data_IF_772270859060
#
_entry.id   IF_772270859060
#
_cell.length_a   1.000
_cell.length_b   1.000
_cell.length_c   1.000
_cell.angle_alpha   90.00
_cell.angle_beta   90.00
_cell.angle_gamma   90.00
#
_symmetry.space_group_name_H-M   'P 1'
#
loop_
_entity.id
_entity.type
_entity.pdbx_description
1 polymer ?
#
# COMPACT_ATOMS: atom_id res chain seq x y z
N UNK A 1 -19.67 10.73 -20.70
CA UNK A 1 -18.89 10.51 -18.95
C UNK A 1 -18.18 9.42 -18.97
N UNK A 2 -16.51 10.32 -18.85
CA UNK A 2 -15.30 9.91 -18.02
C UNK A 2 -15.43 8.40 -17.68
N UNK A 3 -15.20 7.07 -18.24
CA UNK A 3 -15.11 6.29 -17.03
C UNK A 3 -13.97 6.46 -15.92
N UNK A 4 -14.51 6.10 -14.62
CA UNK A 4 -13.73 6.71 -13.78
C UNK A 4 -12.12 5.59 -13.98
N UNK A 5 -11.12 6.16 -14.62
CA UNK A 5 -10.12 5.17 -15.27
C UNK A 5 -9.47 4.24 -14.02
N UNK A 6 -9.51 4.32 -12.34
CA UNK A 6 -9.21 3.92 -11.50
C UNK A 6 -10.15 3.10 -10.65
N UNK A 7 -11.57 2.50 -11.43
CA UNK A 7 -12.44 1.88 -10.55
C UNK A 7 -12.33 0.52 -11.63
N UNK A 8 -12.52 -0.49 -10.66
CA UNK A 8 -12.28 -1.80 -11.30
C UNK A 8 -13.73 -1.54 -12.84
N UNK A 9 -13.53 -2.31 -13.98
CA UNK A 9 -14.27 -1.95 -15.22
C UNK A 9 -15.58 -2.63 -15.12
N UNK A 10 -16.76 -2.32 -15.23
CA UNK A 10 -18.20 -2.60 -15.40
C UNK A 10 -18.14 -3.95 -15.82
N UNK A 11 -18.32 -4.86 -15.38
CA UNK A 11 -19.13 -6.17 -15.86
C UNK A 11 -20.18 -6.27 -16.02
N UNK A 12 -20.77 -7.48 -16.74
CA UNK A 12 -21.85 -7.86 -16.73
C UNK A 12 -22.51 -8.52 -15.07
N UNK A 13 -23.42 -7.61 -14.65
CA UNK A 13 -23.93 -7.98 -12.91
C UNK A 13 -23.75 -9.59 -12.71
N UNK A 14 -23.80 -10.22 -13.14
CA UNK A 14 -23.68 -12.03 -12.52
C UNK A 14 -21.97 -12.41 -12.69
N UNK A 15 -21.19 -11.49 -13.33
CA UNK A 15 -19.79 -11.47 -12.99
C UNK A 15 -19.06 -10.46 -12.40
N UNK A 16 -19.67 -9.96 -11.66
CA UNK A 16 -19.34 -8.40 -10.34
C UNK A 16 -18.46 -8.97 -9.39
N UNK A 17 -18.69 -10.22 -9.03
CA UNK A 17 -18.17 -11.29 -8.17
C UNK A 17 -16.75 -11.41 -8.63
N UNK A 18 -16.27 -11.06 -9.96
CA UNK A 18 -15.25 -11.24 -9.93
C UNK A 18 -14.33 -10.22 -9.62
N UNK A 19 -14.96 -8.60 -9.88
CA UNK A 19 -13.93 -7.97 -8.76
C UNK A 19 -13.79 -8.17 -7.38
N UNK A 20 -14.37 -8.16 -6.61
CA UNK A 20 -14.78 -8.59 -5.40
C UNK A 20 -12.91 -10.11 -5.32
N UNK A 21 -12.49 -10.91 -5.83
CA UNK A 21 -12.02 -11.96 -5.45
C UNK A 21 -10.75 -11.41 -6.52
N UNK A 22 -10.76 -10.41 -7.65
CA UNK A 22 -9.52 -9.99 -8.10
C UNK A 22 -8.95 -8.80 -7.16
N UNK A 23 -9.58 -7.91 -6.45
CA UNK A 23 -9.23 -6.72 -5.58
C UNK A 23 -8.51 -6.77 -4.69
N UNK A 24 -8.79 -8.21 -4.07
CA UNK A 24 -8.56 -8.51 -2.70
C UNK A 24 -7.33 -9.81 -3.21
N UNK A 25 -6.29 -8.93 -2.68
CA UNK A 25 -4.50 -10.14 -3.05
C UNK A 25 -4.49 -11.12 -2.41
N UNK A 26 -5.58 -11.97 -1.05
CA UNK A 26 -5.53 -13.12 -0.86
C UNK A 26 -5.33 -14.30 -1.76
N UNK A 27 -5.52 -13.80 -3.33
CA UNK A 27 -5.46 -14.87 -4.27
C UNK A 27 -3.82 -15.17 -4.54
N UNK A 28 -2.78 -14.25 -3.98
CA UNK A 28 -1.24 -14.77 -4.41
C UNK A 28 -1.04 -15.69 -3.24
N UNK A 29 -1.44 -15.84 -2.12
CA UNK A 29 -1.08 -17.01 -1.41
C UNK A 29 -2.21 -17.59 -0.89
N UNK A 30 -3.67 -17.73 -1.59
CA UNK A 30 -4.46 -18.74 -1.70
C UNK A 30 -5.23 -19.02 -2.72
N UNK A 31 -4.41 -20.24 -3.28
CA UNK A 31 -4.69 -20.56 -4.59
C UNK A 31 -6.33 -20.97 -5.02
N UNK A 32 -7.21 -20.74 -4.31
CA UNK A 32 -8.31 -21.55 -4.54
C UNK A 32 -9.40 -21.18 -6.13
N UNK A 33 -9.54 -19.91 -5.90
CA UNK A 33 -9.72 -19.04 -7.09
C UNK A 33 -8.85 -19.13 -8.26
N UNK A 34 -7.45 -19.87 -8.84
CA UNK A 34 -6.62 -19.93 -9.63
C UNK A 34 -7.20 -20.76 -11.05
N UNK A 35 -8.39 -21.91 -10.47
CA UNK A 35 -9.10 -22.44 -11.39
C UNK A 35 -9.77 -21.20 -12.87
N UNK A 36 -10.83 -20.51 -11.59
CA UNK A 36 -11.51 -19.41 -12.19
C UNK A 36 -11.07 -18.12 -13.52
N UNK A 37 -9.55 -18.11 -13.04
CA UNK A 37 -8.38 -17.29 -13.91
C UNK A 37 -8.36 -17.66 -14.53
N UNK A 38 -7.63 -19.03 -14.72
CA UNK A 38 -7.74 -20.17 -15.76
C UNK A 38 -8.32 -19.99 -16.63
N UNK A 39 -9.74 -20.02 -16.35
CA UNK A 39 -10.89 -20.35 -17.41
C UNK A 39 -11.35 -19.44 -18.17
N UNK A 40 -10.67 -18.25 -17.80
CA UNK A 40 -11.17 -16.78 -17.99
C UNK A 40 -10.37 -16.61 -19.37
N UNK A 41 -8.96 -16.76 -19.18
CA UNK A 41 -7.86 -16.41 -20.07
C UNK A 41 -6.92 -17.10 -19.49
N UNK A 42 -6.35 -18.53 -20.52
CA UNK A 42 -5.13 -19.23 -19.71
C UNK A 42 -3.87 -18.47 -20.21
N UNK A 43 -3.67 -17.97 -21.24
CA UNK A 43 -2.67 -17.45 -21.91
C UNK A 43 -2.04 -16.01 -20.83
N UNK A 44 -2.93 -15.48 -20.25
CA UNK A 44 -2.75 -14.32 -19.68
C UNK A 44 -2.31 -14.76 -18.23
N UNK A 45 -3.37 -15.43 -17.76
CA UNK A 45 -3.12 -16.15 -16.36
C UNK A 45 -1.68 -17.00 -15.93
N UNK A 46 -1.31 -18.07 -17.31
CA UNK A 46 0.04 -18.23 -16.96
C UNK A 46 1.08 -17.66 -17.40
N UNK A 47 0.89 -16.21 -17.89
CA UNK A 47 2.00 -15.23 -18.09
C UNK A 47 2.05 -14.33 -16.87
N UNK A 48 1.11 -13.78 -16.57
CA UNK A 48 1.25 -12.64 -15.75
C UNK A 48 0.97 -13.00 -14.19
N UNK A 49 0.24 -13.97 -13.87
CA UNK A 49 -0.66 -14.61 -12.44
C UNK A 49 -1.41 -13.38 -11.64
N UNK A 50 -1.92 -12.55 -13.00
CA UNK A 50 -2.98 -11.30 -12.52
C UNK A 50 -4.22 -11.47 -12.48
N UNK A 51 -4.97 -11.44 -11.76
CA UNK A 51 -6.54 -11.86 -11.76
C UNK A 51 -6.97 -10.18 -12.50
N UNK A 52 -6.87 -9.42 -11.39
CA UNK A 52 -6.78 -7.71 -12.39
C UNK A 52 -7.05 -7.62 -13.55
N UNK A 53 -5.37 -8.03 -14.03
CA UNK A 53 -5.23 -7.77 -15.09
C UNK A 53 -5.67 -8.21 -16.49
N UNK A 54 -6.22 -9.54 -15.92
CA UNK A 54 -7.29 -10.03 -16.90
C UNK A 54 -8.50 -9.74 -17.26
N UNK A 55 -9.53 -9.57 -16.09
CA UNK A 55 -10.38 -8.44 -15.74
C UNK A 55 -10.25 -7.52 -16.86
N UNK A 56 -9.41 -6.44 -16.61
CA UNK A 56 -8.85 -5.23 -17.36
C UNK A 56 -8.49 -5.45 -18.74
N UNK A 57 -8.24 -6.73 -18.96
CA UNK A 57 -8.07 -6.85 -21.21
C UNK A 57 -8.67 -7.82 -21.55
N UNK A 58 -9.82 -8.57 -20.72
CA UNK A 58 -10.73 -9.70 -21.23
C UNK A 58 -11.73 -8.71 -22.23
N UNK A 59 -12.37 -9.17 -23.62
CA UNK A 59 -12.93 -8.85 -24.62
C UNK A 59 -14.56 -9.03 -24.06
N UNK A 60 -15.62 -8.17 -25.14
CA UNK A 60 -16.76 -8.24 -24.41
C UNK A 60 -17.41 -9.56 -24.68
N UNK A 61 -17.69 -9.86 -25.80
CA UNK A 61 -17.71 -10.82 -25.76
C UNK A 61 -17.81 -12.34 -25.33
N UNK A 62 -16.33 -12.36 -24.92
CA UNK A 62 -15.78 -13.68 -23.98
C UNK A 62 -16.87 -13.66 -22.38
N UNK A 63 -16.94 -12.00 -21.46
CA UNK A 63 -17.26 -11.41 -20.83
C UNK A 63 -19.16 -11.75 -21.21
N UNK A 64 -19.36 -12.21 -22.09
CA UNK A 64 -21.05 -12.41 -22.73
C UNK A 64 -21.20 -13.57 -22.35
N UNK A 65 -20.54 -14.69 -22.75
CA UNK A 65 -20.01 -15.91 -22.95
C UNK A 65 -20.14 -16.91 -21.47
N UNK A 66 -19.28 -15.93 -20.80
CA UNK A 66 -18.78 -16.36 -19.27
C UNK A 66 -20.34 -15.86 -18.58
N UNK A 67 -20.61 -14.80 -19.20
CA UNK A 67 -22.25 -14.23 -18.26
C UNK A 67 -23.43 -15.50 -18.65
N UNK A 68 -22.93 -16.04 -19.66
CA UNK A 68 -24.04 -17.15 -20.20
C UNK A 68 -24.04 -18.64 -19.19
N UNK A 69 -22.81 -18.71 -18.97
CA UNK A 69 -22.37 -19.77 -18.35
C UNK A 69 -22.54 -20.19 -17.23
N UNK A 70 -23.95 -20.81 -16.69
CA UNK A 70 -24.09 -21.37 -15.62
C UNK A 70 -23.28 -22.37 -14.37
N UNK A 71 -22.34 -22.87 -15.14
CA UNK A 71 -21.68 -23.47 -14.38
C UNK A 71 -20.35 -22.71 -13.96
N UNK A 72 -20.00 -21.74 -14.76
CA UNK A 72 -18.76 -20.49 -14.16
C UNK A 72 -19.60 -19.88 -13.39
N UNK A 73 -20.58 -19.10 -13.05
CA UNK A 73 -21.52 -18.71 -12.29
C UNK A 73 -21.59 -19.60 -11.20
N UNK A 74 -21.62 -20.47 -10.82
CA UNK A 74 -21.90 -21.26 -10.16
C UNK A 74 -20.18 -21.71 -8.82
N UNK A 75 -19.17 -21.41 -10.20
CA UNK A 75 -18.05 -21.39 -9.61
C UNK A 75 -17.58 -20.58 -8.79
N UNK A 76 -18.33 -19.25 -9.48
CA UNK A 76 -17.75 -17.90 -8.93
C UNK A 76 -18.60 -17.77 -7.40
N UNK A 77 -20.03 -17.67 -7.31
CA UNK A 77 -20.30 -17.98 -6.09
C UNK A 77 -20.03 -18.97 -5.44
N UNK A 78 -19.33 -20.11 -5.44
CA UNK A 78 -18.77 -20.73 -4.68
C UNK A 78 -17.28 -20.53 -4.41
N UNK A 79 -16.20 -19.75 -4.66
CA UNK A 79 -15.63 -18.85 -4.39
C UNK A 79 -15.76 -17.94 -3.36
N UNK A 80 -16.53 -16.70 -3.97
CA UNK A 80 -16.95 -15.98 -2.89
C UNK A 80 -17.82 -16.70 -1.58
N UNK A 81 -18.73 -17.08 -1.39
CA UNK A 81 -18.58 -17.75 -0.16
C UNK A 81 -17.47 -18.47 0.73
N UNK A 82 -16.89 -19.50 -0.10
CA UNK A 82 -15.50 -19.79 0.69
C UNK A 82 -14.71 -18.33 1.27
N UNK A 83 -14.84 -17.51 0.23
CA UNK A 83 -13.69 -16.14 0.47
C UNK A 83 -14.45 -15.73 2.14
N UNK A 84 -16.24 -15.71 1.88
CA UNK A 84 -16.54 -14.88 2.79
C UNK A 84 -16.84 -15.60 4.22
N UNK A 85 -16.65 -16.69 3.83
CA UNK A 85 -16.29 -17.85 5.25
C UNK A 85 -15.40 -17.74 5.65
N UNK A 86 -14.24 -18.19 4.98
CA UNK A 86 -12.79 -17.74 5.19
C UNK A 86 -12.98 -16.40 6.34
N UNK A 87 -13.17 -15.20 6.04
CA UNK A 87 -13.11 -13.99 6.50
C UNK A 87 -13.60 -14.24 7.58
N UNK A 88 -14.80 -14.45 7.52
CA UNK A 88 -15.86 -13.94 8.99
C UNK A 88 -15.69 -15.47 9.99
N UNK A 89 -14.66 -16.26 9.65
CA UNK A 89 -14.07 -17.27 10.92
C UNK A 89 -13.71 -16.23 12.09
N UNK A 90 -13.87 -16.98 12.90
CA UNK A 90 -13.19 -16.75 14.52
C UNK A 90 -11.81 -16.58 14.39
N UNK A 91 -10.92 -15.55 14.39
CA UNK A 91 -9.13 -16.11 13.99
C UNK A 91 -8.55 -16.39 15.54
N UNK A 92 -7.42 -16.72 15.07
CA UNK A 92 -6.68 -16.69 16.12
C UNK A 92 -6.11 -16.02 17.34
N UNK A 93 -6.37 -14.66 16.90
CA UNK A 93 -6.15 -13.07 17.83
C UNK A 93 -7.17 -13.11 18.60
N UNK A 94 -8.45 -13.06 17.95
CA UNK A 94 -9.95 -13.08 18.24
C UNK A 94 -9.67 -14.11 19.23
N UNK A 95 -9.81 -15.58 19.34
CA UNK A 95 -9.81 -16.44 20.64
C UNK A 95 -9.25 -16.38 21.41
N UNK A 96 -7.82 -16.00 21.29
CA UNK A 96 -6.96 -16.07 22.22
C UNK A 96 -6.87 -14.33 22.96
N UNK A 97 -6.93 -13.35 22.57
CA UNK A 97 -6.99 -12.16 23.38
C UNK A 97 -8.30 -11.40 23.63
N UNK A 98 -9.38 -11.73 22.82
CA UNK A 98 -10.69 -11.18 22.86
C UNK A 98 -10.41 -9.83 21.69
N UNK A 99 -11.74 -9.54 21.20
CA UNK A 99 -12.16 -8.48 20.35
C UNK A 99 -11.64 -7.13 21.06
N UNK A 100 -10.78 -6.17 20.64
CA UNK A 100 -10.57 -4.93 21.50
C UNK A 100 -9.16 -4.96 22.39
N UNK A 101 -8.45 -6.02 22.45
CA UNK A 101 -7.35 -6.32 23.31
C UNK A 101 -6.19 -5.45 23.18
N UNK A 102 -6.44 -5.04 21.66
CA UNK A 102 -5.35 -3.89 20.65
C UNK A 102 -6.15 -2.95 19.79
N UNK A 103 -5.98 -1.73 19.92
CA UNK A 103 -6.78 -0.94 18.54
C UNK A 103 -6.30 -1.04 17.42
N UNK A 104 -4.90 -1.12 17.12
CA UNK A 104 -4.14 -0.90 16.01
C UNK A 104 -2.54 -1.12 16.04
N UNK A 105 -2.21 -1.83 14.51
CA UNK A 105 -0.65 -1.65 14.39
C UNK A 105 -0.94 -0.75 12.99
N UNK A 106 -0.24 0.34 12.85
CA UNK A 106 0.15 0.59 11.73
C UNK A 106 2.00 0.31 11.71
N UNK A 107 1.91 -0.51 10.69
CA UNK A 107 3.04 -1.31 9.99
C UNK A 107 3.62 -0.73 8.71
N UNK A 108 4.29 0.92 9.09
CA UNK A 108 5.34 1.62 8.00
C UNK A 108 6.35 0.60 6.99
N UNK A 109 6.33 0.69 6.23
CA UNK A 109 7.55 0.44 5.43
C UNK A 109 7.51 0.95 3.25
N UNK A 110 8.92 1.11 3.21
CA UNK A 110 8.91 1.63 2.31
C UNK A 110 8.56 0.56 0.94
N UNK A 111 8.70 -0.65 1.33
CA UNK A 111 8.61 -1.74 0.43
C UNK A 111 7.42 -3.05 0.90
N UNK A 112 6.80 -3.56 0.49
CA UNK A 112 5.71 -4.23 0.49
C UNK A 112 5.78 -5.28 -0.81
N UNK A 113 6.22 -6.55 -0.52
CA UNK A 113 6.61 -8.26 -1.55
C UNK A 113 5.28 -8.48 -1.45
N UNK A 114 4.20 -8.55 -1.95
CA UNK A 114 3.01 -9.27 -1.75
C UNK A 114 3.01 -9.89 -2.66
N UNK A 115 3.24 -9.70 -4.31
CA UNK A 115 2.85 -9.94 -5.60
C UNK A 115 3.62 -9.26 -6.43
N UNK A 116 4.14 -9.95 -7.60
CA UNK A 116 4.70 -9.24 -8.92
C UNK A 116 3.57 -8.74 -9.50
N UNK A 117 2.21 -8.70 -9.34
CA UNK A 117 1.10 -7.99 -9.74
C UNK A 117 1.18 -6.32 -9.54
N UNK A 118 1.98 -5.96 -8.13
CA UNK A 118 1.75 -4.98 -7.26
C UNK A 118 3.73 -4.97 -6.96
N UNK A 119 4.32 -4.41 -7.55
CA UNK A 119 5.68 -4.62 -7.71
C UNK A 119 6.17 -3.31 -7.04
N UNK A 120 6.31 -3.41 -5.79
CA UNK A 120 6.61 -2.32 -4.80
C UNK A 120 7.63 -2.87 -3.93
N UNK A 121 8.72 -3.64 -4.27
CA UNK A 121 9.65 -4.26 -3.29
C UNK A 121 10.77 -4.73 -4.31
N UNK A 122 12.12 -4.51 -3.74
CA UNK A 122 13.10 -4.69 -4.18
C UNK A 122 14.16 -6.09 -3.81
N UNK A 123 13.83 -5.94 -2.49
CA UNK A 123 14.13 -7.46 -1.69
C UNK A 123 13.62 -8.27 -0.71
N UNK A 124 14.64 -8.82 0.83
CA UNK A 124 13.99 -9.23 1.56
C UNK A 124 13.31 -8.34 2.53
N UNK A 125 13.16 -7.02 2.85
CA UNK A 125 12.65 -5.99 3.72
C UNK A 125 11.06 -6.25 2.95
N UNK A 126 10.93 -5.80 2.12
CA UNK A 126 9.86 -5.96 1.34
C UNK A 126 9.16 -7.51 1.25
N UNK A 127 9.58 -8.67 0.75
CA UNK A 127 9.01 -9.64 1.20
C UNK A 127 8.61 -10.37 3.05
N UNK A 128 9.43 -9.70 3.18
CA UNK A 128 9.07 -9.68 4.88
C UNK A 128 7.82 -8.73 4.94
N UNK A 129 7.59 -8.05 4.89
CA UNK A 129 6.83 -6.18 5.35
C UNK A 129 5.26 -7.41 4.52
N UNK A 130 5.38 -7.96 3.14
CA UNK A 130 4.33 -8.82 2.82
C UNK A 130 4.00 -9.74 3.34
N UNK A 131 4.69 -10.43 3.71
CA UNK A 131 4.22 -12.07 4.81
C UNK A 131 4.25 -11.36 6.34
N UNK A 132 4.38 -10.14 6.65
CA UNK A 132 4.08 -9.35 7.84
C UNK A 132 2.34 -9.47 7.41
N UNK A 133 1.52 -8.83 6.29
CA UNK A 133 0.34 -8.57 5.61
C UNK A 133 -0.36 -9.73 5.55
N UNK A 134 0.54 -10.83 5.22
CA UNK A 134 -0.50 -11.98 4.62
C UNK A 134 -0.78 -12.96 6.32
N UNK A 135 0.45 -12.78 7.17
CA UNK A 135 0.43 -13.04 8.68
C UNK A 135 -0.37 -12.88 8.98
N UNK A 136 -0.49 -11.64 9.54
CA UNK A 136 -1.49 -10.33 9.82
C UNK A 136 -3.25 -11.24 9.75
N UNK A 137 -3.21 -10.94 8.37
CA UNK A 137 -4.70 -11.29 7.68
C UNK A 137 -5.02 -12.30 8.55
N UNK A 138 -4.32 -13.80 8.43
CA UNK A 138 -4.50 -15.12 8.52
C UNK A 138 -4.74 -14.96 10.16
N UNK A 139 -4.15 -14.81 10.85
CA UNK A 139 -4.34 -14.39 12.34
C UNK A 139 -5.30 -13.97 13.11
N UNK A 140 -5.60 -12.31 12.25
CA UNK A 140 -6.61 -11.55 12.58
C UNK A 140 -6.35 -10.63 13.62
N UNK A 141 -5.40 -10.14 13.03
CA UNK A 141 -4.25 -8.73 13.68
C UNK A 141 -4.94 -7.83 13.34
N UNK A 142 -5.56 -6.72 14.02
CA UNK A 142 -6.10 -5.17 13.71
C UNK A 142 -4.50 -4.51 13.10
N UNK A 143 -3.93 -5.13 12.14
CA UNK A 143 -2.95 -4.65 11.46
C UNK A 143 -3.53 -3.82 9.88
N UNK A 144 -2.33 -2.53 9.79
CA UNK A 144 -2.67 -2.07 8.42
C UNK A 144 -1.51 -1.78 8.04
N UNK A 145 -0.88 -1.48 6.97
CA UNK A 145 0.26 -1.47 6.12
C UNK A 145 -0.08 -0.03 5.53
N UNK A 146 1.30 0.96 5.94
CA UNK A 146 1.66 1.94 5.42
C UNK A 146 2.78 2.30 4.49
N UNK A 147 2.85 3.16 3.14
CA UNK A 147 3.78 2.54 2.15
C UNK A 147 3.34 3.96 0.84
N UNK A 148 4.08 3.21 -0.16
CA UNK A 148 4.35 4.41 -0.99
C UNK A 148 3.71 3.68 -2.46
N UNK A 149 3.51 4.40 -3.51
CA UNK A 149 3.22 3.47 -4.67
C UNK A 149 4.36 4.06 -5.57
N UNK A 150 5.18 3.39 -6.08
CA UNK A 150 6.03 3.68 -7.30
C UNK A 150 5.84 3.60 -8.57
N UNK A 151 5.72 4.11 -9.24
CA UNK A 151 5.27 4.63 -10.85
C UNK A 151 6.28 3.21 -11.59
N UNK A 152 7.53 3.21 -10.93
CA UNK A 152 8.41 1.86 -11.86
C UNK A 152 8.91 1.04 -11.10
N UNK A 153 8.43 1.23 -9.88
CA UNK A 153 9.22 -0.09 -8.98
C UNK A 153 10.54 0.18 -8.62
N UNK A 154 11.56 -1.03 -8.34
CA UNK A 154 12.77 -1.21 -8.50
C UNK A 154 13.22 -1.05 -9.92
N UNK A 155 13.17 -2.24 -10.53
CA UNK A 155 13.79 -2.58 -11.71
C UNK A 155 13.73 -3.83 -12.54
N UNK A 156 13.23 -3.84 -13.87
CA UNK A 156 13.01 -5.30 -14.17
C UNK A 156 14.93 -5.61 -14.89
N UNK A 157 14.97 -6.56 -14.36
CA UNK A 157 16.37 -7.07 -15.01
C UNK A 157 15.87 -8.05 -16.22
N UNK A 158 17.21 -8.20 -17.48
CA UNK A 158 16.95 -8.12 -18.22
C UNK A 158 18.90 -8.73 -18.73
N UNK A 159 18.86 -9.90 -19.04
CA UNK A 159 20.36 -9.77 -19.41
C UNK A 159 20.68 -10.01 -20.82
N UNK A 160 22.21 -9.57 -21.41
CA UNK A 160 21.82 -9.49 -22.80
C UNK A 160 22.79 -10.54 -23.43
N UNK A 161 23.24 -10.52 -24.56
CA UNK A 161 23.91 -11.85 -25.19
C UNK A 161 25.77 -12.08 -24.43
N UNK A 162 25.99 -10.92 -23.89
CA UNK A 162 27.07 -10.70 -23.32
C UNK A 162 27.16 -10.42 -22.14
N UNK A 163 26.78 -11.11 -21.18
CA UNK A 163 26.10 -11.52 -19.68
C UNK A 163 25.88 -9.97 -18.98
N UNK A 164 25.65 -9.03 -19.68
CA UNK A 164 25.71 -7.63 -18.89
C UNK A 164 24.16 -7.62 -18.41
N UNK A 165 23.85 -6.66 -17.24
CA UNK A 165 22.79 -6.57 -16.70
C UNK A 165 22.17 -5.22 -17.34
N UNK A 166 21.03 -5.15 -17.83
CA UNK A 166 20.13 -4.07 -18.51
C UNK A 166 19.17 -3.98 -17.90
N UNK A 167 18.68 -2.90 -17.64
CA UNK A 167 17.84 -2.14 -16.77
C UNK A 167 16.18 -1.86 -16.86
N UNK A 168 15.24 -2.47 -16.91
CA UNK A 168 14.24 -1.87 -17.47
C UNK A 168 13.00 -1.28 -16.35
N UNK A 169 12.60 -0.11 -16.57
CA UNK A 169 11.64 0.79 -15.85
C UNK A 169 10.26 0.54 -16.05
N UNK A 170 9.90 -0.27 -16.41
CA UNK A 170 8.42 -0.26 -17.11
C UNK A 170 7.50 0.69 -15.76
N UNK A 171 6.70 1.48 -16.60
CA UNK A 171 5.60 2.28 -15.56
C UNK A 171 4.19 1.41 -15.36
N UNK A 172 3.93 1.40 -13.94
CA UNK A 172 3.11 0.41 -13.11
C UNK A 172 1.98 1.88 -13.64
N UNK A 173 1.36 1.59 -14.37
CA UNK A 173 -0.34 2.05 -14.14
C UNK A 173 -1.08 2.14 -13.10
N UNK A 174 -1.31 2.50 -12.24
CA UNK A 174 -2.36 2.32 -11.48
C UNK A 174 -3.64 1.69 -11.55
N UNK A 175 -3.75 2.51 -13.13
CA UNK A 175 -5.53 1.60 -13.36
C UNK A 175 -5.19 -0.05 -13.58
N UNK A 176 -4.32 -0.98 -13.45
CA UNK A 176 -3.82 -2.29 -14.17
C UNK A 176 -3.46 -2.77 -12.89
N UNK A 177 -2.87 -2.14 -12.16
CA UNK A 177 -2.59 -2.88 -10.52
C UNK A 177 -3.39 -3.14 -10.09
N UNK A 178 -3.96 -3.83 -8.68
CA UNK A 178 -4.94 -4.08 -7.79
C UNK A 178 -4.70 -3.29 -6.15
N UNK A 179 -5.21 -2.20 -6.74
CA UNK A 179 -5.14 -0.91 -6.46
C UNK A 179 -6.52 -0.35 -6.57
N UNK A 180 -7.31 0.10 -5.30
CA UNK A 180 -8.21 1.07 -5.55
C UNK A 180 -8.13 2.65 -4.97
N UNK A 181 -8.93 3.25 -5.29
CA UNK A 181 -8.62 5.26 -5.18
C UNK A 181 -9.67 4.80 -3.20
N UNK A 182 -8.83 5.22 -2.84
CA UNK A 182 -9.57 5.78 -1.33
C UNK A 182 -10.48 6.90 -1.48
N UNK A 183 -11.33 6.37 -0.94
CA UNK A 183 -12.61 7.80 -1.06
C UNK A 183 -13.49 7.95 0.53
N UNK A 184 -13.54 9.29 0.48
CA UNK A 184 -14.57 9.88 1.34
C UNK A 184 -16.51 9.30 1.57
N UNK A 185 -16.41 9.09 2.13
CA UNK A 185 -17.61 9.47 2.70
C UNK A 185 -19.23 9.93 1.83
N UNK A 186 -18.83 10.88 1.21
CA UNK A 186 -19.34 11.74 0.06
C UNK A 186 -18.74 10.78 -1.60
N UNK A 187 -17.94 10.18 -1.41
CA UNK A 187 -17.24 9.14 -2.51
C UNK A 187 -15.78 9.90 -3.34
N UNK A 188 -15.31 11.45 -2.91
CA UNK A 188 -14.42 12.23 -3.35
C UNK A 188 -13.06 10.86 -2.94
N UNK A 189 -11.85 11.42 -3.82
CA UNK A 189 -10.60 11.21 -3.75
C UNK A 189 -10.08 11.67 -1.92
N UNK A 190 -9.41 10.88 -1.32
CA UNK A 190 -9.00 11.33 -0.16
C UNK A 190 -7.58 11.73 -0.79
N UNK A 191 -7.01 13.17 -0.36
CA UNK A 191 -5.81 13.54 -0.51
C UNK A 191 -5.11 14.01 0.92
N UNK A 192 -3.83 13.70 1.25
CA UNK A 192 -3.19 14.28 1.96
C UNK A 192 -2.17 14.82 1.59
N UNK A 193 -1.88 16.30 2.47
CA UNK A 193 -1.18 17.49 1.79
C UNK A 193 0.05 17.36 3.21
N UNK A 194 1.30 17.33 2.64
CA UNK A 194 2.20 17.53 3.37
C UNK A 194 2.64 19.17 2.64
N UNK A 195 3.40 19.44 3.72
CA UNK A 195 3.99 21.00 3.85
C UNK A 195 5.91 20.73 3.22
N UNK A 196 6.52 21.02 2.19
CA UNK A 196 7.18 21.13 1.94
C UNK A 196 8.20 22.44 1.74
N UNK A 197 9.34 22.53 1.59
CA UNK A 197 9.90 24.07 1.94
C UNK A 197 9.28 25.08 -0.17
N UNK A 198 8.80 26.08 1.13
CA UNK A 198 8.03 27.08 -0.67
C UNK A 198 7.28 26.44 -0.95
N UNK A 199 6.51 25.31 -0.64
CA UNK A 199 5.17 24.70 -1.63
C UNK A 199 4.36 23.55 -0.45
N UNK A 200 2.94 23.07 -0.65
CA UNK A 200 2.62 22.46 -0.44
C UNK A 200 2.34 21.07 -1.31
N UNK A 201 2.79 19.55 -0.82
CA UNK A 201 2.69 18.46 -1.51
C UNK A 201 1.07 18.02 -1.49
N UNK A 202 0.34 17.43 -2.83
CA UNK A 202 -0.81 17.09 -2.84
C UNK A 202 -0.27 15.33 -2.96
N UNK A 203 -0.63 14.57 -1.99
CA UNK A 203 -0.57 12.99 -1.99
C UNK A 203 -1.63 12.50 -2.60
N UNK A 204 -2.23 11.48 -3.42
CA UNK A 204 -3.39 10.85 -3.84
C UNK A 204 -3.06 9.38 -3.02
N UNK A 205 -4.04 8.59 -2.24
CA UNK A 205 -3.88 7.86 -1.35
C UNK A 205 -5.01 6.41 -2.22
N UNK A 206 -4.63 5.21 -1.91
CA UNK A 206 -4.94 4.20 -2.54
C UNK A 206 -4.77 3.54 -1.43
N UNK A 207 -5.84 2.00 -1.53
CA UNK A 207 -5.86 0.94 -1.22
C UNK A 207 -5.40 -0.32 -1.85
N UNK A 208 -4.65 -1.08 -0.80
CA UNK A 208 -4.55 -2.47 -1.24
C UNK A 208 -5.53 -3.18 -0.04
N UNK A 209 -6.52 -4.56 -0.67
CA UNK A 209 -6.86 -5.30 0.28
C UNK A 209 -6.25 -6.35 0.62
N UNK A 210 -5.09 -7.03 1.45
CA UNK A 210 -4.84 -7.97 1.78
C UNK A 210 -5.83 -8.88 2.46
N UNK A 211 -6.10 -9.52 2.10
CA UNK A 211 -7.31 -10.27 2.99
C UNK A 211 -8.00 -9.49 4.36
N UNK A 212 -8.10 -9.59 5.62
CA UNK A 212 -8.44 -8.98 6.44
C UNK A 212 -7.81 -7.58 6.56
N UNK A 213 -6.66 -7.59 5.91
CA UNK A 213 -5.50 -6.37 6.05
C UNK A 213 -6.22 -5.46 5.24
N UNK A 214 -5.68 -3.84 5.65
CA UNK A 214 -5.80 -2.87 4.27
C UNK A 214 -3.58 -2.18 4.77
N UNK A 215 -3.60 -2.10 3.65
CA UNK A 215 -2.04 -1.58 3.05
C UNK A 215 -2.83 -0.40 2.23
N UNK A 216 -2.15 0.83 2.77
CA UNK A 216 -2.49 2.23 2.41
C UNK A 216 -1.40 2.53 1.46
N UNK A 217 -1.18 3.39 0.51
CA UNK A 217 -0.50 3.58 -0.25
C UNK A 217 -0.22 5.08 -0.84
N UNK A 218 0.92 6.02 -0.68
CA UNK A 218 0.97 7.10 -0.82
C UNK A 218 1.40 7.32 -2.15
N UNK A 219 0.78 8.56 -3.05
CA UNK A 219 1.42 8.71 -4.35
C UNK A 219 1.41 10.34 -4.85
N UNK A 220 2.26 10.61 -5.18
CA UNK A 220 2.62 11.74 -5.52
C UNK A 220 2.65 12.04 -6.88
N UNK A 221 2.19 11.39 -7.36
CA UNK A 221 1.91 11.76 -9.09
C UNK A 221 0.39 12.05 -9.26
N UNK A 222 0.08 13.26 -8.79
CA UNK A 222 -0.95 14.01 -8.68
C UNK A 222 -1.06 14.92 -9.93
N UNK A 223 -1.51 15.51 -10.59
CA UNK A 223 -1.94 16.77 -11.86
C UNK A 223 -1.64 17.79 -10.83
N UNK A 224 -2.15 18.01 -9.97
CA UNK A 224 -1.53 19.15 -8.93
C UNK A 224 -0.47 19.93 -8.71
N UNK A 225 0.26 18.81 -8.47
CA UNK A 225 1.85 18.98 -7.99
C UNK A 225 2.70 19.23 -9.37
N UNK A 226 4.13 20.13 -9.34
CA UNK A 226 4.84 20.29 -10.17
C UNK A 226 5.30 18.97 -10.64
N UNK A 227 5.72 18.33 -11.88
CA UNK A 227 6.64 17.90 -12.75
C UNK A 227 7.49 17.18 -11.85
N UNK A 228 8.06 17.85 -10.85
CA UNK A 228 9.34 17.50 -10.01
C UNK A 228 9.02 17.10 -9.11
N UNK A 229 7.55 17.15 -8.27
CA UNK A 229 7.07 16.87 -6.74
C UNK A 229 6.40 15.32 -7.10
N UNK A 230 5.73 15.45 -8.43
CA UNK A 230 5.01 14.12 -9.11
C UNK A 230 6.25 12.95 -9.13
N UNK A 231 7.56 13.21 -9.46
CA UNK A 231 8.73 12.22 -9.56
C UNK A 231 9.27 11.72 -8.23
N UNK A 232 8.78 12.17 -6.90
CA UNK A 232 8.65 11.63 -5.94
C UNK A 232 8.51 9.94 -5.37
N UNK A 233 7.87 10.03 -6.32
CA UNK A 233 6.89 8.50 -6.04
C UNK A 233 7.78 7.72 -7.00
N UNK A 234 8.32 8.03 -8.30
CA UNK A 234 8.72 7.23 -9.64
C UNK A 234 9.78 6.14 -9.31
N UNK A 235 10.44 5.99 -8.23
CA UNK A 235 11.45 5.08 -7.72
C UNK A 235 11.59 4.53 -6.49
N UNK A 236 11.37 3.29 -6.56
CA UNK A 236 11.88 2.63 -5.37
C UNK A 236 14.13 2.83 -5.23
N UNK A 237 14.18 3.27 -4.14
CA UNK A 237 15.87 3.64 -3.57
C UNK A 237 15.70 4.17 -4.89
N UNK A 238 15.43 5.30 -5.81
CA UNK A 238 16.01 6.14 -6.86
C UNK A 238 15.88 7.35 -5.98
N UNK A 239 16.43 8.18 -7.25
CA UNK A 239 16.38 9.34 -7.11
C UNK A 239 17.52 10.59 -6.47
N UNK A 240 18.26 9.95 -5.67
CA UNK A 240 19.38 10.27 -4.64
C UNK A 240 19.16 10.80 -3.91
N UNK A 241 19.55 11.36 -2.57
CA UNK A 241 19.85 11.46 -1.17
C UNK A 241 18.37 12.42 -0.84
N UNK A 242 18.32 13.92 -1.71
CA UNK A 242 16.92 14.64 -1.76
C UNK A 242 15.66 13.91 -1.53
N UNK A 243 15.64 13.25 -2.98
CA UNK A 243 14.28 12.74 -3.11
C UNK A 243 14.46 11.11 -2.21
N UNK A 244 15.30 10.82 -2.00
CA UNK A 244 14.96 9.83 -0.43
C UNK A 244 14.58 11.05 0.63
N UNK A 245 15.07 11.05 0.97
CA UNK A 245 14.67 12.42 2.26
C UNK A 245 12.98 12.74 1.99
N UNK A 246 12.50 13.04 0.84
CA UNK A 246 11.22 13.52 0.38
C UNK A 246 10.37 12.51 0.68
N UNK A 247 10.74 11.09 0.07
CA UNK A 247 9.88 9.96 0.33
C UNK A 247 10.05 9.35 2.10
N UNK A 248 10.80 9.67 2.61
CA UNK A 248 11.04 9.09 3.91
C UNK A 248 9.56 10.50 4.81
N UNK A 249 9.75 11.73 4.33
CA UNK A 249 8.82 12.43 5.11
C UNK A 249 7.02 12.39 4.33
N UNK A 250 7.40 12.13 3.16
CA UNK A 250 5.96 11.29 2.90
C UNK A 250 5.37 10.54 3.49
N UNK A 251 6.12 8.96 3.38
CA UNK A 251 5.48 8.30 4.25
C UNK A 251 5.66 7.91 5.87
N UNK A 252 6.33 9.06 6.13
CA UNK A 252 5.87 9.17 7.60
C UNK A 252 5.07 10.31 8.21
N UNK A 253 5.00 11.36 7.68
CA UNK A 253 4.36 12.09 7.85
C UNK A 253 2.97 12.29 6.97
N UNK A 254 2.55 12.17 5.47
CA UNK A 254 1.48 12.13 4.66
C UNK A 254 0.81 10.91 5.49
N UNK A 255 2.24 9.45 6.04
CA UNK A 255 0.98 8.09 6.70
C UNK A 255 0.68 7.84 7.77
N UNK A 256 0.86 8.79 8.42
CA UNK A 256 0.61 8.85 9.64
C UNK A 256 -0.67 10.29 9.81
N UNK A 257 -0.80 11.26 8.85
CA UNK A 257 -1.77 11.74 8.14
C UNK A 257 -3.14 11.56 7.98
N UNK A 258 -2.84 10.30 7.28
CA UNK A 258 -3.69 9.66 6.24
C UNK A 258 -4.30 8.58 7.52
N UNK A 259 -3.78 8.27 8.11
CA UNK A 259 -4.90 7.43 9.68
C UNK A 259 -5.48 7.88 9.90
N UNK A 260 -4.63 9.11 10.64
CA UNK A 260 -6.20 10.69 11.39
C UNK A 260 -6.86 10.40 10.27
N UNK A 261 -6.90 10.75 9.59
CA UNK A 261 -8.15 11.45 8.11
C UNK A 261 -8.87 10.11 8.07
N UNK A 262 -8.37 8.86 8.23
CA UNK A 262 -9.17 7.62 8.13
C UNK A 262 -9.78 7.51 9.59
N UNK A 263 -9.90 8.05 10.34
CA UNK A 263 -10.57 7.53 11.94
C UNK A 263 -9.80 6.19 12.46
N UNK A 264 -9.02 5.81 11.79
CA UNK A 264 -7.82 4.42 12.35
C UNK A 264 -6.87 4.80 13.46
N UNK A 265 -7.47 4.28 14.18
CA UNK A 265 -6.97 4.07 15.96
C UNK A 265 -5.64 3.39 15.95
N UNK A 266 -4.25 3.52 16.22
CA UNK A 266 -3.42 2.73 16.37
C UNK A 266 -2.36 2.87 17.52
N UNK A 267 -2.56 2.02 18.46
CA UNK A 267 -1.77 2.26 19.59
C UNK A 267 -0.17 1.72 19.53
N UNK A 268 -0.28 0.90 18.21
CA UNK A 268 2.01 0.38 17.96
C UNK A 268 1.89 1.43 16.59
N UNK A 269 2.94 1.87 16.52
CA UNK A 269 3.72 2.18 15.24
C UNK A 269 4.71 1.52 14.86
N UNK A 270 4.73 0.88 14.11
CA UNK A 270 5.64 -0.07 13.62
C UNK A 270 6.68 0.38 12.27
N UNK A 271 7.86 0.52 12.71
CA UNK A 271 8.60 1.11 11.59
C UNK A 271 9.25 -0.43 11.28
N UNK A 272 9.54 -0.32 10.22
CA UNK A 272 10.35 -1.31 9.16
C UNK A 272 11.96 -0.11 8.79
N UNK A 273 12.53 -0.49 9.06
CA UNK A 273 13.59 0.11 9.19
C UNK A 273 13.38 1.39 9.51
N UNK A 274 14.84 2.49 9.74
CA UNK A 274 14.96 4.05 9.92
C UNK A 274 13.67 4.85 9.07
N UNK A 275 13.30 4.03 7.64
CA UNK A 275 12.80 5.00 6.41
C UNK A 275 11.24 5.47 6.95
N UNK A 276 10.62 5.21 7.70
CA UNK A 276 9.27 5.54 8.31
C UNK A 276 9.52 6.98 9.79
N UNK A 277 10.79 6.94 9.88
CA UNK A 277 11.19 7.74 11.66
C UNK A 277 10.60 9.03 11.44
N UNK A 278 10.09 9.82 10.88
CA UNK A 278 9.28 10.66 10.38
C UNK A 278 7.64 10.28 11.16
N UNK A 279 7.47 9.05 10.83
CA UNK A 279 5.77 8.88 11.17
C UNK A 279 6.14 9.34 12.90
N UNK A 280 6.82 8.68 13.36
CA UNK A 280 7.17 9.20 14.96
C UNK A 280 6.77 10.20 15.49
N UNK A 281 7.49 11.46 14.87
CA UNK A 281 7.33 12.79 15.02
C UNK A 281 5.83 13.32 14.67
N UNK A 282 5.12 13.51 13.40
CA UNK A 282 3.62 13.33 13.42
C UNK A 282 2.64 12.57 14.08
N UNK A 283 3.11 11.58 14.59
CA UNK A 283 2.33 10.40 15.90
C UNK A 283 2.59 11.36 17.08
N UNK A 284 3.54 11.90 17.53
CA UNK A 284 3.98 13.02 18.79
C UNK A 284 2.82 14.36 18.48
N UNK A 285 2.93 15.29 17.37
CA UNK A 285 2.56 15.71 17.07
C UNK A 285 1.13 15.88 16.81
N UNK A 286 0.44 14.76 15.89
CA UNK A 286 -0.71 14.30 16.31
C UNK A 286 -1.45 14.10 17.48
N UNK A 287 -0.41 13.69 18.73
CA UNK A 287 -1.11 13.60 19.83
C UNK A 287 -0.58 14.74 21.06
N UNK A 288 -0.07 15.42 20.55
CA UNK A 288 -0.15 16.92 21.30
C UNK A 288 -1.53 17.79 20.35
N UNK A 289 -1.98 17.71 19.26
CA UNK A 289 -2.96 18.60 18.84
C UNK A 289 -4.36 17.88 19.54
N UNK A 290 -4.44 16.85 19.29
CA UNK A 290 -5.39 16.12 19.96
C UNK A 290 -5.51 15.89 21.78
N UNK A 291 -4.51 16.31 22.64
CA UNK A 291 -4.22 16.51 23.92
C UNK A 291 -4.60 17.68 24.45
N UNK A 292 -3.53 18.85 23.34
CA UNK A 292 -3.20 20.22 23.87
C UNK A 292 -2.40 19.79 24.91
N UNK A 293 -1.49 19.32 24.87
CA UNK A 293 0.02 19.29 25.60
C UNK A 293 1.46 19.82 24.76
N UNK A 294 2.12 20.08 25.18
CA UNK A 294 3.67 20.17 24.56
C UNK A 294 4.10 19.25 23.96
N UNK A 295 4.74 19.55 22.55
CA UNK A 295 5.23 18.32 21.53
C UNK A 295 6.29 17.27 22.35
N UNK A 296 7.19 17.70 23.43
CA UNK A 296 7.90 17.05 24.26
C UNK A 296 7.12 16.07 25.24
N UNK A 297 6.21 16.38 25.54
CA UNK A 297 5.16 15.64 26.78
C UNK A 297 4.91 14.74 25.63
N UNK A 298 4.10 14.88 24.35
CA UNK A 298 3.39 14.01 23.42
C UNK A 298 4.32 12.78 23.00
N UNK A 299 5.80 13.23 22.44
CA UNK A 299 6.86 12.28 22.08
C UNK A 299 7.26 11.48 23.50
N UNK A 300 6.81 11.72 24.56
CA UNK A 300 7.14 11.17 25.72
C UNK A 300 5.94 9.82 26.22
N UNK A 301 4.65 10.60 25.60
CA UNK A 301 3.68 9.43 25.63
C UNK A 301 3.44 8.15 24.44
N UNK A 302 4.01 8.97 23.40
CA UNK A 302 3.85 8.59 22.35
C UNK A 302 4.65 7.04 22.44
N UNK A 303 6.35 7.09 23.25
CA UNK A 303 7.18 6.22 22.79
C UNK A 303 6.82 4.92 22.95
N UNK A 304 5.97 4.88 24.16
CA UNK A 304 5.78 3.35 24.36
C UNK A 304 5.12 2.31 23.18
N UNK A 305 4.34 3.27 21.88
CA UNK A 305 3.81 2.90 21.05
C UNK A 305 4.85 2.77 20.14
N UNK A 306 6.13 2.71 19.67
CA UNK A 306 6.98 3.07 18.74
C UNK A 306 7.76 1.79 18.69
N UNK A 307 7.17 1.06 17.84
CA UNK A 307 8.46 -0.45 17.59
C UNK A 307 9.22 0.00 16.23
N UNK A 308 10.40 -0.19 16.66
CA UNK A 308 11.71 -0.42 15.56
C UNK A 308 12.09 -1.52 15.27
N UNK A 309 12.57 -1.84 13.92
CA UNK A 309 13.05 -3.15 13.40
C UNK A 309 14.35 -2.54 12.55
N UNK A 310 14.94 -3.38 12.79
CA UNK A 310 16.58 -3.17 11.94
C UNK A 310 16.79 -4.52 11.33
N UNK A 311 17.41 -4.46 10.11
CA UNK A 311 17.58 -5.46 9.65
C UNK A 311 18.75 -5.77 9.30
N UNK A 312 19.74 -4.57 8.72
CA UNK A 312 21.08 -4.80 8.97
C UNK A 312 21.83 -3.76 10.32
N UNK A 313 22.53 -4.13 11.16
CA UNK A 313 22.89 -3.50 12.64
C UNK A 313 24.09 -2.84 11.77
N UNK A 314 24.66 -2.28 10.62
CA UNK A 314 25.78 -1.86 10.49
C UNK A 314 25.54 -0.30 9.95
N UNK A 315 26.62 0.34 10.26
CA UNK A 315 26.78 2.21 9.88
C UNK A 315 25.71 2.10 8.47
N UNK A 316 26.16 1.64 7.60
CA UNK A 316 26.09 1.72 6.05
C UNK A 316 24.23 1.80 5.32
N UNK A 317 23.71 0.82 6.43
CA UNK A 317 22.30 0.53 6.32
C UNK A 317 21.64 1.47 6.92
N UNK A 318 22.48 2.87 7.87
CA UNK A 318 21.27 3.89 7.95
C UNK A 318 21.23 5.13 7.21
N UNK A 319 19.90 5.85 6.56
CA UNK A 319 20.55 6.76 5.91
C UNK A 319 20.95 8.05 6.93
N UNK A 320 21.78 8.50 6.33
CA UNK A 320 22.04 9.89 6.30
C UNK A 320 21.92 11.08 5.79
N UNK A 321 21.56 12.14 6.42
CA UNK A 321 21.39 13.45 6.05
C UNK A 321 22.00 14.60 6.33
N UNK A 322 23.14 15.28 5.26
CA UNK A 322 23.37 16.48 5.86
C UNK A 322 23.17 17.74 6.92
N UNK A 323 22.81 18.20 7.86
CA UNK A 323 22.05 19.30 8.65
C UNK A 323 21.63 20.13 8.07
N UNK A 324 21.77 20.58 7.05
CA UNK A 324 21.41 21.92 6.26
C UNK A 324 20.29 21.48 5.58
N UNK A 325 20.14 19.96 4.89
CA UNK A 325 19.46 19.67 4.05
C UNK A 325 18.35 19.08 5.04
N UNK A 326 18.46 18.21 6.22
CA UNK A 326 17.19 18.30 7.27
C UNK A 326 16.66 19.84 7.80
N UNK A 327 17.25 20.34 8.32
CA UNK A 327 16.66 21.90 8.46
C UNK A 327 15.53 22.33 7.73
N UNK A 328 16.29 22.57 6.17
CA UNK A 328 15.53 22.99 5.30
C UNK A 328 14.45 22.52 5.15
N UNK A 329 14.42 20.92 4.98
CA UNK A 329 13.09 20.12 4.90
C UNK A 329 11.93 20.04 6.52
N UNK A 330 13.05 19.74 7.74
CA UNK A 330 12.35 20.16 8.46
C UNK A 330 11.39 21.16 9.21
N UNK A 331 12.29 22.21 8.87
CA UNK A 331 11.48 23.57 9.22
C UNK A 331 10.30 23.98 9.48
N UNK A 332 9.09 23.89 8.72
CA UNK A 332 7.81 23.86 8.25
C UNK A 332 7.17 23.34 9.38
N UNK A 333 7.54 21.98 9.74
CA UNK A 333 7.28 20.87 10.43
C UNK A 333 7.51 21.49 11.69
N UNK A 334 8.80 22.10 11.98
CA UNK A 334 9.23 22.26 13.69
C UNK A 334 8.40 23.21 14.10
N UNK A 335 8.28 24.38 13.40
CA UNK A 335 7.63 25.73 13.60
C UNK A 335 6.01 25.29 13.50
N UNK A 336 5.12 24.14 13.29
CA UNK A 336 3.78 23.59 13.36
C UNK A 336 3.84 23.38 15.00
N UNK A 337 5.11 23.02 15.34
CA UNK A 337 4.88 22.30 16.44
C UNK A 337 5.63 22.98 17.69
N UNK A 338 5.93 23.84 17.61
CA UNK A 338 6.45 25.08 18.65
C UNK A 338 8.01 24.39 19.00
#
# INVERSE_FOLDING_TARGET
MLQNRYMPRTLPEPLQGLVELAVDMRWSWNHESDVLWRRIDPRIWDATGNPWFILESIGRDRLEELAADRDFLREIERHLGRRQAALSRRTWFGESYGSGALAGVAYFSMEFGLSEALPLYSGGLGILAGDYLKTASDLGLPLCGVGLLYQQGYFRQVIDAAGNQIEFYPYNDPAVLPVTPLRDAAGNWIRIEVELPGRTLSLRTWEVVVGRVRLYLLDSNDPINTPQDRGITEKLYGGGSEIRLQQEIILGVGGWRLLERLGTDCEICHLNEGHAAFAVLERAASFMRNNEVPFEVALHCTRAGNVFTTHTPVDAAFDRYPAPMLLHYGRPFAEGIG
#
